data_IF_740372277583
#
_entry.id   IF_740372277583
#
_cell.length_a   1.000
_cell.length_b   1.000
_cell.length_c   1.000
_cell.angle_alpha   90.00
_cell.angle_beta   90.00
_cell.angle_gamma   90.00
#
_symmetry.space_group_name_H-M   'P 1'
#
loop_
_entity.id
_entity.type
_entity.pdbx_description
1 polymer ?
#
# COMPACT_ATOMS: atom_id res chain seq x y z
N UNK A 1 -2.25 0.55 -32.86
CA UNK A 1 -3.74 0.57 -32.35
C UNK A 1 -3.55 -0.13 -30.73
N UNK A 2 -3.72 -1.28 -30.58
CA UNK A 2 -4.06 -2.19 -29.70
C UNK A 2 -3.32 -2.08 -28.34
N UNK A 3 -1.75 -1.42 -28.24
CA UNK A 3 -1.12 -1.52 -27.08
C UNK A 3 -2.06 0.57 -26.48
N UNK A 4 -2.37 1.26 -27.38
CA UNK A 4 -2.57 2.61 -27.38
C UNK A 4 -3.95 2.34 -26.27
N UNK A 5 -4.91 1.30 -27.01
CA UNK A 5 -6.07 1.27 -26.03
C UNK A 5 -6.15 0.59 -24.93
N UNK A 6 -5.30 -0.32 -25.06
CA UNK A 6 -4.49 -1.05 -23.57
C UNK A 6 -4.32 -0.75 -22.30
N UNK A 7 -3.95 0.62 -23.14
CA UNK A 7 -3.02 1.47 -21.81
C UNK A 7 -4.03 2.33 -21.33
N UNK A 8 -5.16 3.23 -22.45
CA UNK A 8 -5.96 3.57 -21.84
C UNK A 8 -6.87 3.38 -20.72
N UNK A 9 -7.51 2.00 -21.28
CA UNK A 9 -8.18 1.12 -20.26
C UNK A 9 -7.54 0.42 -19.37
N UNK A 10 -6.57 0.38 -18.87
CA UNK A 10 -5.62 0.43 -17.71
C UNK A 10 -5.90 1.95 -16.77
N UNK A 11 -5.61 2.74 -17.37
CA UNK A 11 -5.71 3.86 -16.61
C UNK A 11 -7.15 4.50 -16.35
N UNK A 12 -8.44 4.26 -16.92
CA UNK A 12 -9.65 3.88 -16.45
C UNK A 12 -9.94 3.22 -15.42
N UNK A 13 -9.44 1.85 -15.54
CA UNK A 13 -9.46 1.23 -14.58
C UNK A 13 -8.71 1.33 -12.95
N UNK A 14 -7.69 1.47 -13.52
CA UNK A 14 -6.96 2.57 -11.95
C UNK A 14 -7.74 3.71 -11.37
N UNK A 15 -8.14 4.37 -12.25
CA UNK A 15 -9.11 5.86 -11.39
C UNK A 15 -10.29 5.83 -11.02
N UNK A 16 -11.27 4.48 -11.38
CA UNK A 16 -12.41 3.88 -10.89
C UNK A 16 -11.78 3.34 -9.63
N UNK A 17 -11.12 2.46 -9.27
CA UNK A 17 -10.32 1.91 -8.15
C UNK A 17 -9.64 2.75 -7.33
N UNK A 18 -9.10 3.96 -7.62
CA UNK A 18 -8.73 4.97 -6.76
C UNK A 18 -10.34 5.65 -6.05
N UNK A 19 -11.26 5.99 -7.55
CA UNK A 19 -12.06 6.64 -6.56
C UNK A 19 -12.99 5.40 -5.68
N UNK A 20 -12.84 4.09 -5.81
CA UNK A 20 -13.46 3.01 -4.77
C UNK A 20 -12.93 3.19 -3.69
N UNK A 21 -11.06 3.17 -3.09
CA UNK A 21 -10.79 3.31 -2.39
C UNK A 21 -11.12 4.85 -1.60
N UNK A 22 -11.24 5.60 -2.30
CA UNK A 22 -11.48 7.27 -1.40
C UNK A 22 -12.98 7.22 -1.00
N UNK A 23 -13.91 6.23 -1.74
CA UNK A 23 -15.61 6.03 -0.97
C UNK A 23 -15.19 5.20 0.23
N UNK A 24 -14.35 3.95 -0.17
CA UNK A 24 -14.17 3.07 1.34
C UNK A 24 -13.43 4.29 2.43
N UNK A 25 -12.65 4.74 1.82
CA UNK A 25 -12.42 5.76 3.24
C UNK A 25 -13.12 6.72 3.85
N UNK A 26 -13.73 7.02 3.08
CA UNK A 26 -14.51 8.08 3.55
C UNK A 26 -16.21 7.83 4.38
N UNK A 27 -16.32 6.95 3.69
CA UNK A 27 -17.57 5.66 4.97
C UNK A 27 -16.65 4.83 6.23
N UNK A 28 -15.52 4.87 5.94
CA UNK A 28 -15.18 3.93 7.50
C UNK A 28 -15.64 4.39 8.93
N UNK A 29 -15.08 6.29 9.30
CA UNK A 29 -15.67 6.54 10.46
C UNK A 29 -16.68 7.57 9.97
N UNK A 30 -17.89 7.58 10.12
CA UNK A 30 -19.12 8.56 10.09
C UNK A 30 -18.71 9.95 10.92
N UNK A 31 -18.81 9.22 12.31
CA UNK A 31 -18.40 10.15 13.31
C UNK A 31 -17.00 11.31 13.69
N UNK A 32 -16.04 10.27 13.06
CA UNK A 32 -14.66 11.03 13.17
C UNK A 32 -14.04 10.62 11.60
N UNK A 33 -14.37 11.63 10.67
CA UNK A 33 -13.92 11.40 9.41
C UNK A 33 -12.69 11.65 9.38
N UNK A 34 -12.20 10.37 8.30
CA UNK A 34 -10.69 9.97 8.11
C UNK A 34 -9.96 11.68 7.37
N UNK A 35 -9.42 12.56 7.51
CA UNK A 35 -8.87 13.10 6.42
C UNK A 35 -7.13 13.35 6.27
N UNK A 36 -6.81 13.02 7.09
CA UNK A 36 -4.78 12.69 7.19
C UNK A 36 -4.76 11.30 7.41
N UNK A 37 -3.88 11.23 5.87
CA UNK A 37 -3.31 10.10 5.80
C UNK A 37 -2.06 9.50 5.33
N UNK A 38 -1.13 8.74 5.71
CA UNK A 38 -0.09 8.28 5.22
C UNK A 38 -0.09 6.82 4.48
N UNK A 39 0.04 7.01 3.54
CA UNK A 39 0.14 6.22 2.42
C UNK A 39 1.74 5.07 2.63
N UNK A 40 1.67 4.20 2.99
CA UNK A 40 3.60 3.15 3.10
C UNK A 40 3.24 1.67 2.66
N UNK A 41 4.15 1.02 2.01
CA UNK A 41 4.22 -0.17 1.53
C UNK A 41 5.13 -1.01 2.95
N UNK A 42 4.79 -2.37 2.53
CA UNK A 42 5.65 -3.43 3.20
C UNK A 42 7.37 -2.79 2.53
N UNK A 43 7.53 -3.22 1.44
CA UNK A 43 8.47 -3.21 0.42
C UNK A 43 8.89 -2.01 -0.30
N UNK A 44 9.88 -1.52 -1.07
CA UNK A 44 10.20 -0.69 -2.10
C UNK A 44 9.70 -1.14 -3.41
N UNK A 45 9.18 -0.13 -4.39
CA UNK A 45 8.51 -0.61 -5.51
C UNK A 45 6.74 -1.50 -5.55
N UNK A 46 6.24 -1.62 -4.30
CA UNK A 46 4.76 -1.70 -4.56
C UNK A 46 3.94 -0.64 -5.32
N UNK A 47 3.75 0.29 -5.55
CA UNK A 47 2.97 0.97 -6.91
C UNK A 47 2.27 2.27 -5.59
N UNK A 48 2.73 2.61 -4.56
CA UNK A 48 2.63 3.38 -3.19
C UNK A 48 2.59 4.78 -3.87
N UNK A 49 3.45 5.68 -4.30
CA UNK A 49 3.57 6.89 -5.02
C UNK A 49 2.27 6.77 -5.87
N UNK A 50 2.24 6.21 -7.10
CA UNK A 50 1.52 6.21 -7.54
C UNK A 50 -0.03 5.72 -6.94
N UNK A 51 -0.08 4.65 -6.25
CA UNK A 51 -1.34 4.92 -5.50
C UNK A 51 -1.80 6.24 -4.57
N UNK A 52 -1.18 6.79 -3.95
CA UNK A 52 -1.40 8.38 -3.28
C UNK A 52 -1.28 9.30 -4.28
N UNK A 53 -0.81 9.16 -5.64
CA UNK A 53 -1.39 10.07 -6.47
C UNK A 53 -2.93 10.21 -7.15
N UNK A 54 -3.05 8.58 -7.68
CA UNK A 54 -4.31 8.64 -8.32
C UNK A 54 -5.56 8.59 -6.83
N UNK A 55 -5.14 8.35 -5.71
CA UNK A 55 -5.93 8.63 -4.49
C UNK A 55 -6.12 10.18 -4.61
N UNK A 56 -5.26 11.10 -4.18
CA UNK A 56 -5.71 12.60 -3.93
C UNK A 56 -6.16 13.13 -5.38
N UNK A 57 -6.07 12.29 -7.13
CA UNK A 57 -6.72 12.82 -7.88
C UNK A 57 -8.32 11.83 -7.66
N UNK A 58 -8.80 11.35 -6.97
CA UNK A 58 -9.96 10.68 -7.19
C UNK A 58 -10.35 11.90 -5.71
N UNK A 59 -10.13 12.29 -4.85
CA UNK A 59 -10.37 12.87 -3.67
C UNK A 59 -10.61 14.78 -4.28
N UNK A 60 -9.76 14.80 -5.15
CA UNK A 60 -10.15 16.23 -5.91
C UNK A 60 -10.85 16.31 -6.78
N UNK A 61 -11.34 15.45 -8.11
CA UNK A 61 -12.09 15.10 -8.54
C UNK A 61 -13.80 15.11 -7.62
N UNK A 62 -13.56 14.82 -6.67
CA UNK A 62 -14.58 15.00 -5.91
C UNK A 62 -15.61 16.22 -5.24
N UNK A 63 -14.18 17.32 -5.88
CA UNK A 63 -14.80 18.61 -5.53
C UNK A 63 -13.70 19.03 -4.27
N UNK A 64 -13.35 18.26 -3.41
CA UNK A 64 -12.83 18.30 -2.10
C UNK A 64 -11.09 18.98 -2.67
N UNK A 65 -10.64 19.76 -1.70
CA UNK A 65 -9.55 20.47 -1.94
C UNK A 65 -8.32 19.11 -1.03
N UNK A 66 -7.46 19.07 -1.67
CA UNK A 66 -6.96 18.30 -1.67
C UNK A 66 -5.31 18.50 -1.42
N UNK A 67 -4.01 17.65 -0.43
CA UNK A 67 -2.95 18.16 -0.30
C UNK A 67 -2.30 16.85 -0.22
N UNK A 68 -1.32 16.30 -1.44
CA UNK A 68 -0.51 15.75 -1.10
C UNK A 68 0.97 15.83 -0.85
N UNK A 69 1.64 15.64 0.36
CA UNK A 69 3.08 15.68 0.56
C UNK A 69 4.02 14.62 -0.17
N UNK A 70 4.88 14.84 -0.53
CA UNK A 70 6.24 14.21 -0.39
C UNK A 70 6.82 14.25 0.74
N UNK A 71 6.55 13.03 1.78
CA UNK A 71 7.39 12.46 3.45
C UNK A 71 8.30 11.48 2.63
N UNK A 72 8.74 10.77 1.48
CA UNK A 72 9.76 10.19 1.40
C UNK A 72 11.08 11.13 0.97
N UNK A 73 11.78 11.55 2.19
CA UNK A 73 13.05 12.44 1.76
C UNK A 73 13.96 11.45 1.46
N UNK A 74 14.18 9.86 1.39
CA UNK A 74 14.78 9.52 0.88
C UNK A 74 14.94 9.15 -0.97
N UNK A 75 13.72 9.07 -1.20
CA UNK A 75 13.62 8.69 -3.03
C UNK A 75 12.30 9.52 -3.29
N UNK A 76 12.33 10.92 -3.74
CA UNK A 76 11.32 11.39 -4.15
C UNK A 76 11.06 11.71 -5.14
N UNK A 77 9.38 10.72 -5.71
CA UNK A 77 9.08 10.27 -6.86
C UNK A 77 7.69 11.30 -7.44
N UNK A 78 7.11 11.94 -6.25
CA UNK A 78 6.02 12.21 -6.48
C UNK A 78 5.82 13.69 -7.88
N UNK A 79 6.64 14.87 -7.50
CA UNK A 79 7.24 15.68 -8.06
C UNK A 79 6.91 15.36 -10.08
N UNK A 80 8.36 14.50 -10.04
CA UNK A 80 7.76 13.79 -11.44
C UNK A 80 6.81 12.73 -12.02
N UNK A 81 5.74 12.47 -11.03
CA UNK A 81 4.60 11.86 -10.99
C UNK A 81 3.42 12.90 -11.88
N UNK A 82 3.51 14.17 -11.08
CA UNK A 82 2.60 15.43 -10.75
C UNK A 82 3.03 16.14 -12.16
N UNK A 83 4.11 15.52 -12.90
CA UNK A 83 4.75 16.65 -14.03
C UNK A 83 5.14 18.10 -13.32
N UNK A 84 5.07 18.39 -11.76
CA UNK A 84 5.46 19.93 -11.39
C UNK A 84 7.00 20.02 -10.94
N UNK A 85 7.31 21.14 -10.78
CA UNK A 85 8.95 21.71 -10.12
C UNK A 85 8.56 22.54 -9.61
N UNK A 86 8.48 22.39 -8.06
CA UNK A 86 8.54 23.25 -6.89
C UNK A 86 10.15 23.47 -6.85
N UNK A 87 10.11 25.06 -6.20
CA UNK A 87 11.05 25.62 -5.84
C UNK A 87 11.47 25.52 -4.44
N UNK A 88 10.58 25.00 -3.75
CA UNK A 88 10.83 25.18 -1.62
C UNK A 88 10.11 23.80 -1.73
N UNK A 89 10.34 23.61 -0.11
CA UNK A 89 9.73 22.28 -0.10
C UNK A 89 9.63 22.15 1.91
N UNK A 90 8.53 20.92 2.09
CA UNK A 90 8.59 20.79 3.49
C UNK A 90 10.02 21.24 4.63
N UNK A 91 10.96 20.73 4.08
CA UNK A 91 12.76 21.55 5.38
C UNK A 91 12.39 23.28 5.15
N UNK A 92 12.35 24.01 3.99
CA UNK A 92 12.23 25.48 4.14
C UNK A 92 11.18 25.77 4.46
N UNK A 93 10.02 25.18 4.52
CA UNK A 93 8.96 25.59 5.46
C UNK A 93 9.00 25.53 6.99
N UNK A 94 9.63 24.34 7.47
CA UNK A 94 10.43 24.36 8.57
C UNK A 94 11.29 24.85 9.05
N UNK A 95 11.78 25.38 8.35
CA UNK A 95 13.08 26.69 9.05
C UNK A 95 12.90 28.20 8.70
N UNK A 96 11.29 28.15 8.32
CA UNK A 96 10.98 29.54 8.47
C UNK A 96 11.65 30.17 6.86
N UNK A 97 12.09 29.86 6.09
CA UNK A 97 13.14 30.08 4.92
C UNK A 97 12.20 30.38 3.75
N UNK A 98 11.25 29.65 3.63
CA UNK A 98 9.77 29.84 2.52
C UNK A 98 8.84 29.55 3.55
N UNK A 99 7.47 30.79 3.33
CA UNK A 99 6.26 30.76 3.78
C UNK A 99 5.84 29.20 2.93
N UNK A 100 4.32 29.07 3.64
CA UNK A 100 3.93 27.44 2.96
C UNK A 100 3.51 27.96 1.82
N UNK A 101 2.61 28.91 1.96
CA UNK A 101 1.57 29.61 0.69
C UNK A 101 2.79 29.47 -0.62
N UNK A 102 4.26 30.07 -0.30
CA UNK A 102 4.86 29.82 -1.73
C UNK A 102 5.85 28.58 -1.55
N UNK A 103 5.83 27.67 -0.96
CA UNK A 103 6.27 26.64 -1.42
C UNK A 103 5.29 25.34 -1.94
N UNK A 104 3.94 25.53 -1.12
CA UNK A 104 2.96 24.83 -1.87
C UNK A 104 2.40 24.74 -3.83
N UNK A 105 2.72 24.00 -4.52
CA UNK A 105 2.27 24.50 -5.67
C UNK A 105 0.99 23.69 -6.34
N UNK A 106 0.10 24.30 -7.52
CA UNK A 106 -0.72 23.33 -7.75
C UNK A 106 -0.41 22.68 -8.65
N UNK A 107 -1.45 21.64 -9.06
CA UNK A 107 -1.13 20.42 -10.40
C UNK A 107 -1.85 20.66 -11.08
N UNK A 108 -1.82 20.42 -12.32
CA UNK A 108 -2.82 20.06 -13.03
C UNK A 108 -4.11 19.30 -13.18
N UNK A 109 -4.33 18.75 -11.87
CA UNK A 109 -5.69 18.62 -11.35
C UNK A 109 -6.23 19.74 -10.50
N UNK A 110 -7.38 19.83 -10.94
CA UNK A 110 -8.21 20.99 -10.39
C UNK A 110 -8.14 20.58 -8.97
N UNK A 111 -8.11 21.66 -7.59
CA UNK A 111 -8.16 20.97 -6.05
C UNK A 111 -7.29 20.63 -5.55
N UNK A 112 -6.11 19.61 -6.66
CA UNK A 112 -5.03 18.97 -6.26
C UNK A 112 -3.61 19.91 -5.63
N UNK A 113 -3.40 20.25 -4.52
CA UNK A 113 -2.32 20.73 -4.19
C UNK A 113 -1.08 20.10 -3.97
N UNK A 114 0.33 20.24 -4.31
CA UNK A 114 1.44 19.34 -4.01
C UNK A 114 2.62 19.92 -2.66
N UNK A 115 3.13 19.85 -1.81
CA UNK A 115 3.99 20.17 -0.76
C UNK A 115 5.09 18.86 -1.01
N UNK A 116 6.41 19.50 -2.33
CA UNK A 116 7.29 18.73 -1.95
C UNK A 116 8.56 18.38 -0.61
N UNK A 117 9.84 17.78 -0.89
CA UNK A 117 10.71 17.80 0.23
C UNK A 117 11.73 18.07 -0.45
N UNK A 118 12.94 18.69 -0.01
CA UNK A 118 14.20 19.30 -0.53
C UNK A 118 15.12 17.85 -0.92
N UNK A 119 16.02 17.96 -1.70
CA UNK A 119 16.26 16.74 -2.04
C UNK A 119 17.55 16.54 -0.91
N UNK A 120 18.30 15.10 -0.74
CA UNK A 120 19.27 15.04 0.45
C UNK A 120 19.05 15.67 1.72
N UNK A 121 17.91 15.36 2.33
CA UNK A 121 17.55 15.75 3.42
C UNK A 121 18.51 15.15 4.41
N UNK A 122 19.30 15.76 5.60
CA UNK A 122 19.75 15.13 6.62
C UNK A 122 18.43 14.33 7.73
N UNK A 123 18.81 13.23 8.23
CA UNK A 123 18.26 12.59 9.32
C UNK A 123 16.36 12.57 9.40
N UNK A 124 15.42 12.02 8.12
CA UNK A 124 14.62 12.33 7.98
C UNK A 124 13.64 11.64 9.38
N UNK A 125 14.18 11.35 9.67
CA UNK A 125 13.29 10.97 11.33
C UNK A 125 13.08 12.27 12.33
N UNK A 126 14.23 12.46 12.82
CA UNK A 126 14.35 13.41 13.69
C UNK A 126 13.65 14.80 13.18
N UNK A 127 13.35 15.12 11.46
CA UNK A 127 12.49 15.98 11.00
C UNK A 127 10.97 15.50 11.37
N UNK A 128 10.92 14.49 10.95
CA UNK A 128 9.53 13.81 10.85
C UNK A 128 8.80 13.78 12.46
N UNK A 129 9.70 13.69 13.35
CA UNK A 129 9.49 13.63 15.07
C UNK A 129 9.11 15.11 15.50
N UNK A 130 9.77 15.88 14.79
CA UNK A 130 9.75 17.29 15.65
C UNK A 130 8.64 17.80 15.42
N UNK A 131 8.54 18.87 16.59
CA UNK A 131 7.28 19.67 16.83
C UNK A 131 6.93 20.88 16.29
N UNK A 132 7.87 21.28 15.39
CA UNK A 132 7.85 21.59 13.57
C UNK A 132 6.85 21.05 12.40
N UNK A 133 7.25 19.66 12.59
CA UNK A 133 6.28 19.05 11.74
C UNK A 133 5.19 18.62 12.00
N UNK A 134 4.90 18.39 13.02
CA UNK A 134 3.13 18.70 13.78
C UNK A 134 2.84 19.41 13.66
N UNK A 135 3.35 20.89 13.68
CA UNK A 135 2.63 22.03 13.47
C UNK A 135 2.43 21.90 11.91
N UNK A 136 3.17 21.70 10.86
CA UNK A 136 3.10 21.46 9.39
C UNK A 136 1.84 20.71 9.17
N UNK A 137 1.39 19.36 9.91
CA UNK A 137 0.64 19.26 10.16
C UNK A 137 -1.04 19.16 10.20
N UNK A 138 -0.57 19.76 11.86
CA UNK A 138 -2.03 20.53 12.41
C UNK A 138 -2.83 21.92 10.95
N UNK A 139 -1.52 22.40 10.49
CA UNK A 139 -1.52 24.05 9.41
C UNK A 139 -2.09 23.24 8.36
N UNK A 140 -1.70 21.85 7.60
CA UNK A 140 -2.46 21.84 6.43
C UNK A 140 -3.54 20.69 6.72
N UNK A 141 -4.11 20.40 7.58
CA UNK A 141 -5.76 20.02 8.17
C UNK A 141 -6.43 20.98 8.16
N UNK A 142 -6.24 22.01 8.49
CA UNK A 142 -6.84 22.86 8.65
C UNK A 142 -7.41 23.99 7.56
N UNK A 143 -6.48 23.42 6.59
CA UNK A 143 -6.31 24.50 5.17
C UNK A 143 -7.01 23.40 3.95
N UNK A 144 -7.09 22.24 4.06
CA UNK A 144 -7.69 21.28 3.53
C UNK A 144 -8.51 19.98 3.61
N UNK A 145 -9.57 19.57 2.83
CA UNK A 145 -9.94 18.75 3.02
C UNK A 145 -9.52 17.54 3.53
N UNK A 146 -8.38 17.21 2.74
CA UNK A 146 -7.77 15.80 2.68
C UNK A 146 -5.89 16.59 2.62
N UNK A 147 -5.50 15.26 3.85
CA UNK A 147 -3.93 15.72 3.41
C UNK A 147 -3.41 13.95 3.28
N UNK A 148 -2.53 13.97 2.43
CA UNK A 148 -1.90 12.58 1.79
C UNK A 148 -0.45 12.64 2.15
N UNK A 149 0.37 11.97 2.87
CA UNK A 149 1.63 11.61 3.22
C UNK A 149 1.96 10.31 2.65
N UNK A 150 3.03 10.94 0.77
CA UNK A 150 3.46 9.17 0.53
C UNK A 150 4.97 9.27 1.39
N UNK A 151 5.01 8.14 2.00
CA UNK A 151 5.99 7.78 3.00
C UNK A 151 6.91 6.56 2.28
N UNK A 152 8.36 6.73 2.66
CA UNK A 152 9.15 5.19 2.44
C UNK A 152 8.75 3.94 3.06
N UNK A 153 8.87 2.83 2.57
CA UNK A 153 8.25 2.16 2.80
C UNK A 153 8.62 1.38 4.35
N UNK A 154 7.43 0.83 4.82
CA UNK A 154 7.46 1.09 6.47
C UNK A 154 8.41 -0.21 7.29
N UNK A 155 8.52 -1.30 5.91
CA UNK A 155 9.68 -2.33 6.32
C UNK A 155 10.71 -2.10 6.70
N UNK A 156 11.09 -1.18 5.84
CA UNK A 156 12.81 -0.08 5.95
C UNK A 156 13.16 0.41 7.06
N UNK A 157 11.86 1.53 7.26
CA UNK A 157 12.05 2.99 7.39
C UNK A 157 11.58 3.08 8.46
N UNK A 158 11.74 3.70 9.68
CA UNK A 158 10.57 4.53 10.66
C UNK A 158 9.44 5.11 10.39
N UNK A 159 9.77 6.41 9.25
CA UNK A 159 9.61 7.43 8.82
C UNK A 159 7.86 7.53 8.84
N UNK A 160 7.64 6.23 8.32
CA UNK A 160 6.27 6.18 7.79
C UNK A 160 5.51 6.03 9.45
N UNK A 161 5.88 5.15 10.32
CA UNK A 161 5.74 4.73 11.73
C UNK A 161 5.53 5.70 12.56
N UNK A 162 6.49 6.57 12.40
CA UNK A 162 6.62 8.41 13.04
C UNK A 162 5.37 8.92 12.58
N UNK A 163 4.97 9.20 11.25
CA UNK A 163 3.88 9.90 10.58
C UNK A 163 2.67 9.23 11.13
N UNK A 164 2.38 8.08 11.18
CA UNK A 164 1.36 7.18 11.45
C UNK A 164 0.96 8.19 12.81
N UNK A 165 1.40 8.56 13.59
CA UNK A 165 0.94 8.93 14.75
C UNK A 165 0.55 11.07 14.96
N UNK A 166 0.67 11.16 13.33
CA UNK A 166 0.33 12.41 13.26
C UNK A 166 -0.91 12.69 12.74
N UNK A 167 -1.50 11.66 11.70
CA UNK A 167 -2.43 11.60 11.09
C UNK A 167 -3.50 10.80 11.98
N UNK A 168 -4.29 10.76 10.52
CA UNK A 168 -6.27 9.90 11.32
C UNK A 168 -5.77 8.83 10.94
N UNK A 169 -5.48 7.98 9.70
CA UNK A 169 -5.31 6.63 9.50
C UNK A 169 -3.60 6.42 8.73
N UNK A 170 -3.56 5.18 8.11
CA UNK A 170 -2.49 4.45 7.37
C UNK A 170 -3.03 3.79 6.56
N UNK A 171 -2.87 3.51 5.35
CA UNK A 171 -3.51 2.80 4.09
C UNK A 171 -1.51 2.36 4.18
N UNK A 172 -1.44 0.86 3.67
CA UNK A 172 -0.91 -0.42 3.51
C UNK A 172 -1.22 -0.79 2.13
N UNK A 173 0.29 -0.39 1.31
CA UNK A 173 0.20 -1.00 -0.32
C UNK A 173 0.92 -2.40 -0.55
N UNK A 174 0.57 -2.76 -0.96
CA UNK A 174 1.17 -4.04 -1.26
C UNK A 174 0.77 -4.40 -2.85
N UNK A 175 1.74 -4.71 -2.93
CA UNK A 175 2.01 -5.77 -4.36
C UNK A 175 1.82 -7.42 -4.40
N UNK A 176 0.50 -7.57 -4.94
CA UNK A 176 0.28 -9.04 -4.82
C UNK A 176 1.41 -9.80 -5.08
N UNK A 177 1.65 -10.88 -4.80
CA UNK A 177 2.50 -12.16 -5.46
C UNK A 177 4.11 -11.49 -5.58
N UNK A 178 4.28 -10.54 -4.50
CA UNK A 178 5.58 -9.91 -5.32
C UNK A 178 6.49 -9.54 -3.68
N UNK A 179 5.84 -9.79 -2.38
CA UNK A 179 6.44 -9.34 -1.09
C UNK A 179 6.14 -10.66 -0.50
N UNK A 180 7.09 -11.33 0.36
CA UNK A 180 6.88 -12.30 1.17
C UNK A 180 5.91 -12.39 2.11
N UNK A 181 5.11 -13.17 2.65
CA UNK A 181 4.50 -13.04 3.87
C UNK A 181 5.03 -12.46 5.29
N UNK A 182 5.87 -12.90 5.14
CA UNK A 182 6.57 -12.83 6.71
C UNK A 182 6.96 -10.97 6.58
N UNK A 183 7.56 -10.40 5.76
CA UNK A 183 7.81 -9.03 5.37
C UNK A 183 6.83 -7.93 5.29
N UNK A 184 5.59 -8.74 5.09
CA UNK A 184 4.43 -8.15 5.22
C UNK A 184 3.95 -7.83 6.63
N UNK A 185 3.80 -9.17 7.47
CA UNK A 185 3.68 -9.26 8.59
C UNK A 185 4.26 -8.32 9.96
N UNK A 186 5.69 -8.38 9.40
CA UNK A 186 6.76 -7.33 10.14
C UNK A 186 6.59 -5.82 9.72
N UNK A 187 6.32 -5.66 8.75
CA UNK A 187 5.70 -3.80 8.22
C UNK A 187 4.56 -3.86 9.17
N UNK A 188 3.53 -4.54 9.43
CA UNK A 188 2.32 -4.67 10.17
C UNK A 188 2.53 -4.14 11.64
N UNK A 189 3.44 -4.95 12.05
CA UNK A 189 3.56 -5.04 13.54
C UNK A 189 4.15 -3.89 13.56
N UNK A 190 5.62 -3.08 12.56
CA UNK A 190 6.10 -2.17 13.49
C UNK A 190 4.95 -0.62 13.24
N UNK A 191 4.16 -0.73 12.27
CA UNK A 191 2.79 0.23 12.14
C UNK A 191 1.90 0.18 13.51
N UNK A 192 1.78 -1.12 14.32
CA UNK A 192 1.14 -1.26 15.19
C UNK A 192 1.94 -1.41 16.69
N UNK A 193 3.15 -0.99 16.77
CA UNK A 193 4.21 -0.71 17.89
C UNK A 193 4.45 0.84 18.08
N UNK A 194 4.42 1.21 17.07
CA UNK A 194 3.93 2.71 16.59
C UNK A 194 2.23 3.27 17.32
N UNK A 195 1.22 2.50 17.88
CA UNK A 195 -0.10 2.94 17.56
C UNK A 195 -0.79 3.19 16.63
N UNK A 196 -0.22 3.20 15.37
CA UNK A 196 -0.42 3.39 14.06
C UNK A 196 -2.61 3.13 13.98
N UNK A 197 -3.17 4.01 13.23
CA UNK A 197 -4.11 3.62 13.07
C UNK A 197 -4.59 2.92 11.76
N UNK A 198 -4.08 1.79 11.28
CA UNK A 198 -3.92 1.14 9.65
C UNK A 198 -5.69 0.67 9.96
N UNK A 199 -6.17 1.29 8.75
CA UNK A 199 -7.32 1.07 7.71
C UNK A 199 -7.15 0.15 7.07
N UNK A 200 -6.54 -0.43 6.44
CA UNK A 200 -6.35 -1.71 5.70
C UNK A 200 -5.10 -1.63 4.71
N UNK A 201 -5.24 -2.24 3.31
CA UNK A 201 -4.59 -2.44 2.60
C UNK A 201 -5.11 -2.11 1.35
N UNK A 202 -4.17 -1.28 0.55
CA UNK A 202 -4.65 -0.80 -0.78
C UNK A 202 -3.31 -2.22 -2.02
N UNK A 203 -4.23 -3.30 -2.68
CA UNK A 203 -4.05 -3.81 -3.44
C UNK A 203 -3.17 -3.46 -4.82
N UNK A 204 -2.38 -3.74 -5.34
CA UNK A 204 -1.67 -2.79 -6.28
C UNK A 204 -1.13 -4.51 -7.50
N UNK A 205 -0.88 -3.47 -8.64
CA UNK A 205 -0.78 -4.40 -10.02
C UNK A 205 -1.43 -5.93 -9.26
N UNK A 206 -2.93 -5.56 -9.43
CA UNK A 206 -3.84 -6.71 -9.71
C UNK A 206 -4.19 -7.08 -10.70
N UNK A 207 -4.12 -8.45 -11.49
CA UNK A 207 -4.84 -8.69 -12.56
C UNK A 207 -6.44 -8.60 -12.45
N UNK A 208 -6.77 -7.84 -13.48
CA UNK A 208 -8.06 -7.49 -13.73
C UNK A 208 -9.09 -8.46 -14.17
N UNK A 209 -10.31 -9.08 -13.00
CA UNK A 209 -10.74 -10.36 -13.33
C UNK A 209 -11.74 -9.88 -14.54
N UNK A 210 -11.58 -9.98 -15.52
CA UNK A 210 -13.05 -9.86 -16.68
C UNK A 210 -13.22 -8.46 -17.11
N UNK A 211 -11.87 -8.27 -18.17
CA UNK A 211 -12.30 -6.92 -18.82
C UNK A 211 -13.73 -7.44 -19.48
N UNK A 212 -14.05 -7.90 -20.11
CA UNK A 212 -15.24 -8.21 -21.23
C UNK A 212 -16.61 -7.51 -20.35
N UNK A 213 -16.64 -7.41 -19.01
CA UNK A 213 -18.32 -7.31 -18.18
C UNK A 213 -18.10 -5.98 -18.00
N UNK A 214 -16.59 -5.27 -17.66
CA UNK A 214 -16.05 -3.58 -17.34
C UNK A 214 -16.26 -3.16 -18.92
N UNK A 215 -16.02 -3.37 -19.95
CA UNK A 215 -16.24 -3.24 -21.57
C UNK A 215 -17.50 -3.22 -21.68
N UNK A 216 -18.29 -4.02 -21.77
CA UNK A 216 -19.77 -4.24 -21.72
C UNK A 216 -20.51 -3.21 -21.66
N UNK A 217 -20.06 -3.05 -20.10
CA UNK A 217 -20.91 -1.87 -19.38
C UNK A 217 -20.94 -0.18 -19.80
N UNK A 218 -19.53 -0.45 -20.50
CA UNK A 218 -19.22 1.40 -20.89
C UNK A 218 -19.26 1.21 -22.68
N UNK A 219 -19.39 0.50 -23.42
CA UNK A 219 -19.63 0.42 -24.42
C UNK A 219 -20.88 -0.15 -24.89
N UNK A 220 -21.94 1.18 -25.06
CA UNK A 220 -23.34 1.03 -25.66
C UNK A 220 -23.07 0.46 -26.66
N UNK A 221 -23.15 -0.42 -26.81
CA UNK A 221 -23.49 -1.42 -27.80
C UNK A 221 -23.88 -2.93 -27.68
N UNK A 222 -24.48 -3.11 -26.84
CA UNK A 222 -24.70 -4.12 -25.92
C UNK A 222 -24.74 -5.61 -26.86
N UNK A 223 -22.95 -5.82 -27.93
CA UNK A 223 -23.13 -6.61 -28.13
C UNK A 223 -22.48 -7.78 -26.96
N UNK A 224 -22.71 -8.93 -26.55
CA UNK A 224 -21.45 -9.77 -26.14
C UNK A 224 -20.62 -10.27 -27.33
N UNK A 225 -19.30 -10.20 -26.74
CA UNK A 225 -18.49 -10.55 -27.46
C UNK A 225 -18.00 -11.83 -26.67
N UNK A 226 -17.92 -12.87 -27.19
CA UNK A 226 -17.66 -14.86 -27.36
C UNK A 226 -16.15 -14.21 -26.99
N UNK A 227 -15.71 -14.70 -25.93
CA UNK A 227 -14.27 -14.67 -25.90
C UNK A 227 -13.62 -16.09 -26.83
N UNK A 228 -12.53 -14.99 -27.79
CA UNK A 228 -11.94 -16.45 -28.81
C UNK A 228 -11.49 -17.58 -27.88
N UNK A 229 -11.56 -18.46 -27.81
CA UNK A 229 -10.84 -19.63 -27.36
C UNK A 229 -10.16 -19.93 -28.48
N UNK A 230 -8.88 -19.10 -28.01
CA UNK A 230 -7.54 -19.01 -28.16
C UNK A 230 -6.30 -20.37 -28.26
N UNK A 231 -6.36 -21.43 -28.91
CA UNK A 231 -5.79 -22.84 -29.03
C UNK A 231 -5.45 -23.16 -27.77
N UNK A 232 -6.26 -24.34 -27.36
CA UNK A 232 -5.45 -25.70 -27.20
C UNK A 232 -4.50 -26.58 -28.13
N UNK A 233 -3.24 -26.32 -27.43
CA UNK A 233 -2.19 -26.66 -27.84
C UNK A 233 -2.24 -28.02 -27.58
N UNK A 234 -3.26 -29.29 -29.13
CA UNK A 234 -3.33 -30.20 -29.07
C UNK A 234 -1.60 -30.82 -29.34
N UNK A 235 -1.18 -31.29 -28.50
CA UNK A 235 -0.02 -32.40 -28.36
C UNK A 235 -1.19 -33.76 -28.75
N UNK A 236 -1.16 -33.37 -30.19
CA UNK A 236 -1.10 -35.34 -30.97
C UNK A 236 0.11 -35.87 -30.94
N UNK A 237 0.25 -37.24 -30.90
CA UNK A 237 1.19 -38.09 -30.48
C UNK A 237 0.87 -38.63 -31.87
N UNK A 238 2.28 -38.46 -32.87
CA UNK A 238 2.45 -39.03 -33.94
C UNK A 238 2.34 -40.56 -33.48
N UNK A 239 1.63 -41.72 -33.69
CA UNK A 239 1.90 -43.05 -34.23
C UNK A 239 2.69 -43.53 -35.51
N UNK A 240 3.47 -43.94 -35.10
CA UNK A 240 4.41 -44.87 -36.53
C UNK A 240 4.54 -46.16 -36.00
N UNK A 241 4.32 -47.04 -37.14
CA UNK A 241 3.76 -48.55 -36.72
C UNK A 241 5.14 -49.24 -37.45
N UNK A 242 5.24 -50.19 -35.97
CA UNK A 242 5.53 -51.95 -36.39
C UNK A 242 7.58 -52.26 -36.79
N UNK A 243 7.85 -52.90 -36.00
CA UNK A 243 9.37 -53.34 -36.71
C UNK A 243 9.65 -54.35 -35.33
N UNK A 244 9.36 -55.52 -35.09
CA UNK A 244 9.86 -56.85 -34.80
C UNK A 244 10.29 -57.15 -33.44
N UNK A 245 9.86 -57.92 -32.53
CA UNK A 245 10.37 -59.05 -31.27
C UNK A 245 11.22 -58.93 -30.62
N UNK A 246 10.81 -58.95 -29.42
CA UNK A 246 11.24 -60.54 -28.49
C UNK A 246 11.38 -60.24 -26.82
N UNK A 247 10.79 -61.01 -26.22
CA UNK A 247 10.86 -61.35 -25.25
C UNK A 247 10.50 -60.80 -23.70
N UNK A 248 9.42 -61.30 -23.14
CA UNK A 248 9.33 -61.08 -21.25
C UNK A 248 10.09 -62.54 -20.80
N UNK A 249 10.40 -62.26 -19.65
CA UNK A 249 9.44 -62.06 -18.43
C UNK A 249 9.78 -61.13 -16.99
N UNK A 250 8.69 -60.66 -16.82
CA UNK A 250 8.82 -59.69 -15.08
C UNK A 250 8.95 -61.27 -14.07
N UNK A 251 9.10 -61.00 -12.76
CA UNK A 251 8.84 -59.83 -12.23
C UNK A 251 9.93 -60.21 -10.23
N UNK A 252 9.94 -59.24 -9.89
CA UNK A 252 10.48 -59.07 -8.25
C UNK A 252 9.57 -58.00 -7.52
N UNK A 253 8.67 -58.28 -7.05
CA UNK A 253 8.33 -57.97 -5.55
C UNK A 253 9.44 -57.89 -4.56
N UNK A 254 9.55 -56.42 -3.66
CA UNK A 254 10.61 -56.67 -2.64
C UNK A 254 9.56 -55.39 -1.87
N UNK A 255 8.95 -56.19 -0.96
CA UNK A 255 8.83 -55.46 0.58
C UNK A 255 9.46 -54.79 1.39
N UNK A 256 8.95 -53.55 1.72
CA UNK A 256 8.63 -53.27 3.42
C UNK A 256 10.05 -53.35 4.04
N UNK A 257 9.84 -51.87 4.77
CA UNK A 257 10.58 -51.91 6.40
C UNK A 257 9.60 -50.45 7.16
N UNK A 258 8.92 -51.15 7.65
CA UNK A 258 7.80 -50.15 9.11
C UNK A 258 9.08 -50.27 10.06
N UNK A 259 9.63 -49.27 10.69
CA UNK A 259 9.53 -48.71 11.96
C UNK A 259 9.70 -47.75 12.75
N UNK A 260 8.08 -47.89 13.70
CA UNK A 260 8.10 -47.19 14.69
C UNK A 260 9.28 -46.86 15.67
N UNK A 261 9.22 -45.97 16.14
CA UNK A 261 9.51 -45.99 17.90
C UNK A 261 9.01 -44.57 18.63
N UNK A 262 7.85 -44.66 19.38
CA UNK A 262 7.66 -43.39 20.28
C UNK A 262 8.40 -43.77 21.42
N UNK A 263 8.44 -42.49 22.13
CA UNK A 263 8.27 -42.41 23.56
C UNK A 263 8.56 -40.97 23.98
N UNK A 264 7.71 -40.07 24.49
CA UNK A 264 7.40 -39.84 26.47
C UNK A 264 8.94 -39.01 26.50
N UNK A 265 8.80 -37.79 27.54
CA UNK A 265 7.18 -37.61 28.58
C UNK A 265 7.86 -35.42 29.12
N UNK A 266 7.35 -35.09 29.37
CA UNK A 266 6.75 -34.33 30.58
C UNK A 266 7.50 -33.22 31.23
N UNK A 267 6.99 -32.08 31.30
CA UNK A 267 7.06 -31.09 32.88
C UNK A 267 8.07 -29.94 32.79
N UNK A 268 7.49 -28.91 33.02
CA UNK A 268 7.14 -27.75 33.93
C UNK A 268 7.40 -26.56 33.38
N UNK A 269 6.01 -26.20 33.81
CA UNK A 269 5.34 -25.48 35.20
C UNK A 269 5.74 -24.04 35.55
N UNK A 270 5.02 -23.26 36.22
CA UNK A 270 5.39 -21.61 36.75
C UNK A 270 5.12 -20.43 35.75
N UNK A 271 4.31 -19.85 35.71
CA UNK A 271 3.45 -19.11 36.58
C UNK A 271 4.15 -17.81 37.22
N UNK A 272 3.03 -16.70 37.01
CA UNK A 272 3.06 -15.24 37.34
C UNK A 272 1.84 -15.06 37.67
N UNK A 273 1.22 -15.01 38.81
CA UNK A 273 0.29 -13.98 39.20
C UNK A 273 0.38 -12.96 39.37
N UNK A 274 -0.34 -11.89 38.82
CA UNK A 274 -0.88 -10.79 39.71
C UNK A 274 -0.68 -10.70 41.31
N UNK A 275 -0.41 -9.26 41.75
CA UNK A 275 -0.27 -8.85 42.97
C UNK A 275 -0.26 -7.25 43.04
N UNK A 276 -1.74 -6.92 43.36
CA UNK A 276 -2.33 -5.80 43.56
C UNK A 276 -2.96 -5.73 44.64
N UNK A 277 -3.00 -4.90 45.56
CA UNK A 277 -3.27 -4.19 46.94
C UNK A 277 -2.28 -3.40 48.09
N UNK A 278 -2.01 -2.64 48.21
CA UNK A 278 -2.94 -1.66 48.98
C UNK A 278 -2.64 -0.63 49.53
N UNK A 279 -3.64 0.72 49.46
CA UNK A 279 -3.39 2.28 50.07
C UNK A 279 -2.52 2.66 51.34
N UNK A 280 -2.38 3.48 51.07
CA UNK A 280 -1.68 4.35 52.35
C UNK A 280 -2.11 6.46 52.11
N UNK A 281 -2.93 6.78 52.28
CA UNK A 281 -3.06 8.00 52.42
C UNK A 281 -2.58 9.03 53.37
N UNK A 282 -1.50 9.90 53.60
CA UNK A 282 -1.47 10.23 54.62
C UNK A 282 -0.91 12.09 54.18
N UNK A 283 -1.95 13.02 54.28
CA UNK A 283 -1.21 14.56 54.31
C UNK A 283 -0.37 14.82 55.42
N UNK A 284 0.26 15.49 55.38
CA UNK A 284 0.97 16.97 56.30
C UNK A 284 1.14 18.03 55.62
N UNK A 285 0.71 19.12 55.84
CA UNK A 285 0.91 20.39 55.67
C UNK A 285 1.51 21.22 54.44
#
# INVERSE_FOLDING_TARGET
>A
MAKKKKQTSNQLEVQNAAKTLFANIRFMSPDNPVRSLVLTSSVPNEGKSTCAVELARAIATSGKTVILVEADMRRRTLASLLNVRPAAGVYSVLTDATPLSAAVVSTSTPNLSFLDVEPNIPNPADILSSKRYRKLVTLLEENYDYVLFDTPPVGTFIDAAILSTLVDGTVMVVKPNSTKRAELVDAYEQLKKADAHVLGICATFCEGTGSEYYYAYYTNSGERVKPDKGREVSQQSVAVSRGSRAQTPTPHVGQADVRRTAATQASNRAGYVAAATKTKGRGAR
#
